data_IF_460624494336
#
_entry.id   IF_460624494336
#
_cell.length_a   1.000
_cell.length_b   1.000
_cell.length_c   1.000
_cell.angle_alpha   90.00
_cell.angle_beta   90.00
_cell.angle_gamma   90.00
#
_symmetry.space_group_name_H-M   'P 1'
#
loop_
_entity.id
_entity.type
_entity.pdbx_description
1 polymer ?
#
# COMPACT_ATOMS: atom_id res chain seq x y z
N UNK A 1 -1.98 11.84 -0.51
CA UNK A 1 -1.87 11.80 -2.17
C UNK A 1 -3.21 10.46 -2.16
N UNK A 2 -3.93 10.70 -3.48
CA UNK A 2 -5.61 10.26 -3.86
C UNK A 2 -5.29 8.91 -3.88
N UNK A 3 -4.25 8.49 -4.39
CA UNK A 3 -3.98 6.85 -5.11
C UNK A 3 -3.89 5.84 -3.91
N UNK A 4 -3.00 6.78 -2.55
CA UNK A 4 -2.76 5.83 -1.47
C UNK A 4 -3.80 6.02 -0.95
N UNK A 5 -5.09 6.66 -0.63
CA UNK A 5 -6.05 6.67 0.50
C UNK A 5 -6.77 6.05 -0.33
N UNK A 6 -7.39 5.98 -1.45
CA UNK A 6 -8.09 4.86 -2.27
C UNK A 6 -7.59 3.53 -1.76
N UNK A 7 -6.44 3.28 -1.93
CA UNK A 7 -5.93 1.88 -1.50
C UNK A 7 -6.26 1.21 -0.12
N UNK A 8 -5.99 2.54 0.75
CA UNK A 8 -6.18 2.16 1.98
C UNK A 8 -7.66 2.11 2.46
N UNK A 9 -8.61 2.88 1.72
CA UNK A 9 -10.02 2.69 2.05
C UNK A 9 -10.75 1.11 1.40
N UNK A 10 -10.38 0.98 0.34
CA UNK A 10 -10.28 -0.23 -0.50
C UNK A 10 -10.22 -1.62 0.13
N UNK A 11 -8.69 -1.82 0.81
CA UNK A 11 -8.55 -2.15 1.80
C UNK A 11 -8.95 -2.73 3.29
N UNK A 12 -10.05 -1.38 3.81
CA UNK A 12 -10.59 -1.18 5.12
C UNK A 12 -9.27 -0.68 6.00
N UNK A 13 -8.80 -0.31 5.68
CA UNK A 13 -7.10 0.24 6.50
C UNK A 13 -7.73 1.70 6.55
N UNK A 14 -7.28 2.36 7.76
CA UNK A 14 -7.00 3.58 8.30
C UNK A 14 -6.47 4.39 7.25
N UNK A 15 -6.91 5.97 6.98
CA UNK A 15 -6.02 6.66 6.31
C UNK A 15 -5.19 7.88 7.00
N UNK A 16 -4.20 6.95 8.08
CA UNK A 16 -3.69 7.95 8.88
C UNK A 16 -2.10 7.82 7.95
N UNK A 17 -1.38 8.95 8.41
CA UNK A 17 -0.05 9.08 7.93
C UNK A 17 1.10 7.87 8.24
N UNK A 18 0.70 7.13 9.11
CA UNK A 18 1.73 6.09 9.32
C UNK A 18 1.41 4.61 8.18
N UNK A 19 0.16 4.81 7.97
CA UNK A 19 -0.23 3.85 7.07
C UNK A 19 0.39 4.28 6.05
N UNK A 20 0.12 5.74 5.39
CA UNK A 20 0.70 6.45 4.10
C UNK A 20 2.55 6.11 3.78
N UNK A 21 2.77 6.14 5.18
CA UNK A 21 4.45 5.68 5.22
C UNK A 21 4.82 4.34 4.87
N UNK A 22 4.27 3.64 5.29
CA UNK A 22 4.14 2.26 5.38
C UNK A 22 3.83 1.64 3.84
N UNK A 23 2.40 2.52 3.23
CA UNK A 23 2.39 2.02 1.52
C UNK A 23 3.80 2.51 0.66
N UNK A 24 4.34 3.42 1.25
CA UNK A 24 4.93 4.13 0.12
C UNK A 24 6.52 3.36 0.36
N UNK A 25 6.48 3.34 1.47
CA UNK A 25 8.02 2.00 1.90
C UNK A 25 7.79 0.67 0.98
N UNK A 26 6.35 0.18 1.52
CA UNK A 26 6.12 -1.44 0.26
C UNK A 26 6.42 -1.07 -0.91
N UNK A 27 5.91 0.08 -1.82
CA UNK A 27 5.62 0.75 -2.69
C UNK A 27 6.92 0.10 -3.58
N UNK A 28 8.03 1.27 -3.02
CA UNK A 28 9.36 0.89 -3.12
C UNK A 28 10.05 -0.34 -2.95
N UNK A 29 9.60 -1.27 -2.06
CA UNK A 29 10.50 -2.75 -1.76
C UNK A 29 9.74 -3.32 -2.93
N UNK A 30 8.39 -3.44 -3.35
CA UNK A 30 8.15 -3.81 -4.68
C UNK A 30 8.49 -3.76 -6.07
N UNK A 31 9.06 -2.67 -6.10
CA UNK A 31 9.40 -2.05 -7.41
C UNK A 31 10.73 -2.31 -7.57
N UNK A 32 11.73 -2.31 -6.43
CA UNK A 32 13.04 -3.42 -6.59
C UNK A 32 12.82 -4.96 -6.42
N UNK A 33 11.73 -5.18 -6.09
CA UNK A 33 11.61 -6.47 -6.18
C UNK A 33 11.73 -7.66 -7.65
N UNK A 34 10.43 -6.45 -8.21
CA UNK A 34 10.48 -6.62 -9.32
C UNK A 34 11.17 -6.53 -10.40
N UNK A 35 12.08 -5.14 -10.21
CA UNK A 35 12.76 -4.37 -11.17
C UNK A 35 12.13 -3.34 -12.17
N UNK A 36 10.75 -3.08 -11.60
CA UNK A 36 9.81 -1.81 -12.13
C UNK A 36 9.96 -0.40 -11.83
N UNK A 37 9.94 -0.16 -12.53
CA UNK A 37 9.61 1.77 -11.97
C UNK A 37 8.40 1.99 -11.88
N UNK A 38 7.12 1.63 -12.05
CA UNK A 38 6.24 1.70 -11.88
C UNK A 38 5.28 0.55 -11.76
N UNK A 39 4.28 0.68 -10.84
CA UNK A 39 3.61 -0.73 -9.93
C UNK A 39 2.56 -0.47 -10.87
N UNK A 40 1.48 -1.54 -11.04
CA UNK A 40 0.51 -1.80 -11.68
C UNK A 40 -0.73 -1.65 -10.19
N UNK A 41 -1.80 -0.77 -10.37
CA UNK A 41 -2.92 -0.87 -8.82
C UNK A 41 -2.85 -2.69 -8.45
N UNK A 42 -2.85 -3.44 -9.23
CA UNK A 42 -3.92 -4.64 -9.08
C UNK A 42 -2.23 -5.35 -8.06
N UNK A 43 -1.12 -5.02 -8.50
CA UNK A 43 0.36 -5.74 -8.15
C UNK A 43 0.19 -5.12 -6.65
N UNK A 44 0.53 -3.81 -7.05
CA UNK A 44 0.59 -3.26 -5.71
C UNK A 44 -0.60 -3.17 -4.41
N UNK A 45 -2.10 -3.58 -4.85
CA UNK A 45 -3.09 -3.77 -3.93
C UNK A 45 -2.50 -5.29 -3.53
N UNK A 46 -2.21 -6.26 -4.32
CA UNK A 46 -2.13 -7.52 -3.94
C UNK A 46 -1.04 -7.76 -2.79
N UNK A 47 -0.05 -7.28 -2.98
CA UNK A 47 1.37 -6.79 -1.72
C UNK A 47 0.69 -5.88 -0.57
N UNK A 48 -0.20 -5.20 -0.50
CA UNK A 48 -0.87 -4.23 0.53
C UNK A 48 -1.75 -5.38 1.35
N UNK A 49 -2.56 -6.60 0.54
CA UNK A 49 -2.85 -7.81 1.29
C UNK A 49 -2.17 -8.43 2.05
N UNK A 50 -0.80 -8.91 1.14
CA UNK A 50 0.27 -9.49 1.90
C UNK A 50 0.62 -8.56 3.46
N UNK A 51 0.68 -7.74 3.48
CA UNK A 51 0.85 -6.73 4.33
C UNK A 51 -0.08 -6.27 5.77
N UNK A 52 -0.81 -6.88 5.10
CA UNK A 52 -2.30 -5.79 5.79
C UNK A 52 -1.76 -5.82 7.41
N UNK A 53 -0.96 -6.82 8.07
CA UNK A 53 -0.40 -7.09 9.46
C UNK A 53 -0.02 -5.77 9.87
N UNK A 54 0.85 -5.00 8.80
CA UNK A 54 1.67 -4.16 9.15
C UNK A 54 0.78 -2.40 9.09
N UNK A 55 -0.17 -2.88 8.78
CA UNK A 55 -1.08 -1.27 8.54
C UNK A 55 -2.12 -1.43 9.62
N UNK A 56 -2.69 -0.54 9.87
CA UNK A 56 -3.67 0.07 10.83
C UNK A 56 -5.04 -0.16 10.31
N UNK A 57 -6.05 -1.33 10.86
CA UNK A 57 -6.90 -1.12 9.90
C UNK A 57 -8.18 -0.16 10.63
N UNK A 58 -8.57 0.13 9.41
CA UNK A 58 -9.84 0.83 10.07
C UNK A 58 -11.12 0.75 11.16
N UNK A 59 -10.83 1.66 11.89
CA UNK A 59 -12.18 1.18 13.02
C UNK A 59 -13.51 1.70 12.88
#
# INVERSE_FOLDING_TARGET
DHELNHLLEKNGLSQSIDNRKVLVELGKELKEKLGKRVLGSEEFDAFIKENLEKLTPKK
#
